data_IF_541575850304
#
_entry.id   IF_541575850304
#
_cell.length_a   1.000
_cell.length_b   1.000
_cell.length_c   1.000
_cell.angle_alpha   90.00
_cell.angle_beta   90.00
_cell.angle_gamma   90.00
#
_symmetry.space_group_name_H-M   'P 1'
#
loop_
_entity.id
_entity.type
_entity.pdbx_description
1 polymer ?
#
# COMPACT_ATOMS: atom_id res chain seq x y z
N UNK A 1 -22.81 -10.13 -12.64
CA UNK A 1 -21.47 -9.27 -12.63
C UNK A 1 -22.05 -7.97 -11.72
N UNK A 2 -22.95 -6.73 -11.51
CA UNK A 2 -23.73 -6.02 -10.79
C UNK A 2 -23.09 -6.31 -9.44
N UNK A 3 -23.72 -7.49 -9.25
CA UNK A 3 -24.26 -7.98 -7.52
C UNK A 3 -22.39 -7.94 -7.00
N UNK A 4 -21.61 -8.84 -7.82
CA UNK A 4 -20.24 -9.68 -7.06
C UNK A 4 -19.47 -7.87 -7.52
N UNK A 5 -19.58 -7.24 -8.03
CA UNK A 5 -18.46 -5.88 -8.55
C UNK A 5 -18.77 -4.89 -7.03
N UNK A 6 -20.24 -5.22 -6.64
CA UNK A 6 -21.09 -4.58 -5.69
C UNK A 6 -20.12 -5.09 -4.33
N UNK A 7 -19.49 -6.01 -4.34
CA UNK A 7 -19.21 -7.07 -2.50
C UNK A 7 -17.65 -6.74 -3.03
N UNK A 8 -16.78 -7.19 -3.54
CA UNK A 8 -15.12 -6.65 -3.50
C UNK A 8 -14.91 -5.42 -3.41
N UNK A 9 -15.61 -4.58 -3.90
CA UNK A 9 -15.26 -3.10 -3.95
C UNK A 9 -16.04 -2.24 -2.63
N UNK A 10 -16.69 -2.97 -1.99
CA UNK A 10 -17.32 -2.95 -0.39
C UNK A 10 -16.34 -3.38 0.40
N UNK A 11 -15.69 -4.96 0.35
CA UNK A 11 -14.56 -5.04 1.00
C UNK A 11 -13.49 -4.22 0.74
N UNK A 12 -12.67 -3.78 -0.19
CA UNK A 12 -11.53 -3.09 -0.53
C UNK A 12 -11.70 -1.51 0.39
N UNK A 13 -12.94 -0.76 0.11
CA UNK A 13 -13.36 0.40 0.95
C UNK A 13 -13.34 0.44 2.12
N UNK A 14 -13.50 -0.57 2.51
CA UNK A 14 -13.90 -1.06 4.37
C UNK A 14 -12.81 -1.21 4.73
N UNK A 15 -11.56 -2.46 4.11
CA UNK A 15 -10.33 -2.19 4.16
C UNK A 15 -9.43 -1.06 4.24
N UNK A 16 -9.65 -0.05 3.13
CA UNK A 16 -9.18 1.39 3.20
C UNK A 16 -9.31 2.31 4.14
N UNK A 17 -10.67 2.04 4.75
CA UNK A 17 -11.03 3.23 5.87
C UNK A 17 -10.61 2.86 7.08
N UNK A 18 -10.38 1.38 7.21
CA UNK A 18 -9.97 0.71 8.54
C UNK A 18 -8.52 1.15 8.81
N UNK A 19 -7.73 0.88 8.15
CA UNK A 19 -6.39 1.10 8.07
C UNK A 19 -6.00 2.54 7.88
N UNK A 20 -6.43 3.79 6.93
CA UNK A 20 -6.76 4.77 6.72
C UNK A 20 -6.78 5.31 8.10
N UNK A 21 -8.16 4.87 8.95
CA UNK A 21 -8.60 5.41 10.28
C UNK A 21 -7.84 5.18 11.18
N UNK A 22 -7.06 3.94 11.31
CA UNK A 22 -6.16 3.50 12.38
C UNK A 22 -4.74 3.88 12.34
N UNK A 23 -3.94 4.33 11.23
CA UNK A 23 -3.24 5.17 10.85
C UNK A 23 -2.87 6.16 10.85
N UNK A 24 -4.19 6.82 11.01
CA UNK A 24 -4.45 8.56 11.16
C UNK A 24 -4.47 8.93 12.50
N UNK A 25 -5.00 8.09 13.82
CA UNK A 25 -5.38 8.00 14.61
C UNK A 25 -4.04 7.85 15.42
N UNK A 26 -3.32 6.65 15.37
CA UNK A 26 -1.70 6.35 15.82
C UNK A 26 -0.64 7.47 15.78
N UNK A 27 -0.82 8.21 14.16
CA UNK A 27 0.10 9.17 14.13
C UNK A 27 -0.49 10.19 14.85
N UNK A 28 -1.73 10.70 15.19
CA UNK A 28 -2.07 11.57 15.62
C UNK A 28 -1.64 11.43 17.60
N UNK A 29 -1.95 10.14 18.09
CA UNK A 29 -1.39 10.01 19.83
C UNK A 29 -0.37 10.83 19.14
N UNK A 30 0.75 9.99 18.39
CA UNK A 30 2.11 9.93 18.75
C UNK A 30 2.61 11.12 18.53
N UNK A 31 1.98 12.45 17.70
CA UNK A 31 2.30 13.79 17.90
C UNK A 31 2.11 14.61 19.00
N UNK A 32 0.77 13.69 20.15
CA UNK A 32 0.63 14.30 20.94
C UNK A 32 1.22 14.15 22.11
N UNK A 33 1.83 12.93 22.28
CA UNK A 33 2.94 12.56 23.36
C UNK A 33 4.07 13.37 22.80
N UNK A 34 4.77 13.20 21.53
CA UNK A 34 5.83 14.80 21.48
C UNK A 34 5.53 15.92 21.91
N UNK A 35 4.58 16.29 22.06
CA UNK A 35 3.76 17.77 22.62
C UNK A 35 3.33 18.61 21.57
N UNK A 36 3.68 18.01 20.15
CA UNK A 36 2.73 18.31 18.65
C UNK A 36 1.77 18.71 19.18
N UNK A 37 0.86 19.71 18.74
CA UNK A 37 -1.06 19.75 18.54
C UNK A 37 -1.13 19.92 17.25
N UNK A 38 -0.21 20.22 16.02
CA UNK A 38 -0.22 20.38 14.52
C UNK A 38 0.38 19.58 13.73
N UNK A 39 0.28 19.26 12.70
CA UNK A 39 0.69 17.95 11.50
C UNK A 39 1.86 18.91 11.02
N UNK A 40 3.56 18.44 11.54
CA UNK A 40 4.45 19.44 10.92
C UNK A 40 4.59 19.52 9.22
N UNK A 41 3.81 18.54 8.79
CA UNK A 41 3.94 18.31 7.47
C UNK A 41 2.61 18.46 6.67
N UNK A 42 1.53 19.10 7.43
CA UNK A 42 0.28 19.81 6.78
C UNK A 42 -0.40 18.72 6.26
N UNK A 43 -1.43 19.44 5.00
CA UNK A 43 -2.45 18.20 4.42
C UNK A 43 -1.56 17.16 3.57
N UNK A 44 -0.72 17.41 3.40
CA UNK A 44 0.59 16.81 2.26
C UNK A 44 0.92 15.20 3.22
N UNK A 45 0.74 15.27 4.27
CA UNK A 45 1.09 13.86 4.98
C UNK A 45 -0.05 12.97 4.87
N UNK A 46 -1.15 13.67 5.31
CA UNK A 46 -2.75 12.81 5.03
C UNK A 46 -2.82 12.49 3.76
N UNK A 47 -2.17 13.37 2.64
CA UNK A 47 -2.31 12.57 1.02
C UNK A 47 -1.76 11.56 1.12
N UNK A 48 -0.53 12.15 1.64
CA UNK A 48 0.89 10.78 0.93
C UNK A 48 0.10 9.08 1.86
N UNK A 49 -0.37 9.60 3.09
CA UNK A 49 -1.21 7.96 3.61
C UNK A 49 -1.99 7.66 3.05
N UNK A 50 -2.91 8.65 2.27
CA UNK A 50 -4.15 8.16 1.76
C UNK A 50 -3.68 7.42 0.92
N UNK A 51 -2.51 7.87 0.09
CA UNK A 51 -1.97 7.06 -1.04
C UNK A 51 -1.38 5.42 -0.78
N UNK A 52 -0.55 5.57 0.12
CA UNK A 52 0.73 4.21 0.77
C UNK A 52 -1.20 3.76 1.18
N UNK A 53 -1.65 3.54 1.98
CA UNK A 53 -2.85 2.43 2.10
C UNK A 53 -3.64 2.16 0.73
N UNK A 54 -4.02 3.25 -0.25
CA UNK A 54 -4.31 2.45 -1.73
C UNK A 54 -3.73 1.49 -1.77
N UNK A 55 -2.15 1.90 -2.54
CA UNK A 55 -1.49 0.93 -2.79
C UNK A 55 -1.45 -0.57 -2.39
N UNK A 56 -1.61 -0.32 -0.86
CA UNK A 56 -1.92 -1.66 0.34
C UNK A 56 -3.30 -2.53 -0.21
N UNK A 57 -4.02 -1.63 -0.16
CA UNK A 57 -5.52 -2.37 -0.87
C UNK A 57 -5.33 -2.57 -2.33
N UNK A 58 -4.39 -1.71 -3.08
CA UNK A 58 -4.70 -1.81 -4.52
C UNK A 58 -3.83 -4.02 -4.71
N UNK A 59 -2.77 -3.97 -4.11
CA UNK A 59 -2.06 -5.06 -4.06
C UNK A 59 -2.89 -6.31 -3.03
N UNK A 60 -3.37 -6.13 -2.09
CA UNK A 60 -4.48 -7.01 -2.17
C UNK A 60 -5.36 -7.70 -2.67
N UNK A 61 -6.09 -6.70 -3.36
CA UNK A 61 -7.19 -6.92 -4.24
C UNK A 61 -6.77 -7.49 -5.73
N UNK A 62 -5.65 -7.29 -6.21
CA UNK A 62 -4.92 -7.87 -7.26
C UNK A 62 -4.41 -9.36 -6.98
N UNK A 63 -4.10 -9.64 -5.68
CA UNK A 63 -3.46 -10.63 -5.27
C UNK A 63 -4.64 -11.68 -5.26
N UNK A 64 -5.50 -11.07 -4.92
CA UNK A 64 -7.17 -11.78 -4.49
C UNK A 64 -7.96 -12.59 -5.43
N UNK A 65 -8.47 -11.61 -6.57
CA UNK A 65 -9.10 -11.40 -7.56
C UNK A 65 -8.98 -11.25 -8.96
N UNK A 66 -7.34 -11.01 -9.39
CA UNK A 66 -7.18 -10.99 -10.24
C UNK A 66 -7.24 -12.49 -11.02
N UNK A 67 -7.82 -12.74 -11.98
CA UNK A 67 -8.32 -13.93 -12.41
C UNK A 67 -7.14 -14.89 -13.66
N UNK A 68 -6.11 -14.54 -12.87
CA UNK A 68 -4.97 -15.36 -13.33
C UNK A 68 -4.73 -16.87 -12.91
N UNK A 69 -4.41 -17.59 -13.06
CA UNK A 69 -4.09 -18.70 -12.61
C UNK A 69 -2.83 -19.39 -12.61
N UNK A 70 -1.83 -18.51 -13.36
CA UNK A 70 -0.24 -18.68 -13.13
C UNK A 70 -0.03 -17.53 -11.57
N UNK A 71 0.36 -18.74 -10.80
CA UNK A 71 1.07 -17.25 -9.70
C UNK A 71 2.35 -16.74 -9.82
N UNK A 72 2.66 -17.18 -10.74
CA UNK A 72 3.99 -16.19 -10.61
C UNK A 72 3.62 -15.00 -11.87
N UNK A 73 2.40 -15.33 -12.78
CA UNK A 73 2.12 -14.16 -13.70
C UNK A 73 1.40 -12.96 -12.84
N UNK A 74 0.44 -13.51 -12.15
CA UNK A 74 0.00 -12.79 -10.83
C UNK A 74 0.94 -11.72 -10.28
N UNK A 75 1.46 -12.41 -9.78
CA UNK A 75 2.31 -12.34 -8.63
C UNK A 75 3.37 -11.01 -9.45
N UNK A 76 4.03 -10.94 -10.33
CA UNK A 76 4.72 -10.05 -11.44
C UNK A 76 3.51 -8.94 -11.90
N UNK A 77 2.03 -9.32 -11.77
CA UNK A 77 1.15 -8.26 -12.18
C UNK A 77 0.86 -7.32 -11.33
N UNK A 78 0.85 -8.08 -9.91
CA UNK A 78 0.40 -6.91 -8.68
C UNK A 78 1.47 -6.15 -8.45
N UNK A 79 2.61 -6.68 -8.45
CA UNK A 79 4.23 -6.20 -8.02
C UNK A 79 4.59 -4.73 -9.53
N UNK A 80 3.89 -4.88 -10.38
CA UNK A 80 4.08 -3.61 -11.76
C UNK A 80 3.41 -2.99 -11.35
N UNK A 81 1.60 -3.31 -10.86
CA UNK A 81 0.83 -1.83 -10.69
C UNK A 81 1.70 -1.57 -9.51
N UNK A 82 1.09 -2.21 -8.47
CA UNK A 82 1.79 -1.28 -7.51
C UNK A 82 3.00 -0.36 -7.53
N UNK A 83 4.22 -0.85 -7.52
CA UNK A 83 5.54 -0.21 -8.13
C UNK A 83 5.04 1.13 -8.98
N UNK A 84 4.40 1.08 -10.14
CA UNK A 84 3.73 2.14 -10.66
C UNK A 84 3.11 3.16 -9.89
N UNK A 85 2.18 2.63 -9.05
CA UNK A 85 1.69 3.34 -8.15
C UNK A 85 2.79 4.24 -6.84
N UNK A 86 3.68 3.29 -6.18
CA UNK A 86 4.40 4.04 -5.53
C UNK A 86 5.26 5.38 -6.46
N UNK A 87 6.03 4.80 -7.85
CA UNK A 87 6.36 6.27 -8.34
C UNK A 87 5.66 6.91 -8.19
N UNK A 88 4.35 7.32 -9.05
CA UNK A 88 3.42 8.06 -8.85
C UNK A 88 3.10 8.82 -7.36
N UNK A 89 3.34 8.24 -6.41
CA UNK A 89 3.64 8.67 -5.07
C UNK A 89 4.41 9.22 -4.79
N UNK A 90 5.47 9.25 -5.25
CA UNK A 90 6.82 9.42 -5.08
C UNK A 90 7.03 11.15 -5.66
N UNK A 91 6.36 10.65 -7.38
CA UNK A 91 6.37 11.91 -8.53
C UNK A 91 5.55 13.02 -7.66
N UNK A 92 4.11 12.62 -7.04
CA UNK A 92 3.47 13.67 -6.62
C UNK A 92 4.13 14.98 -5.22
N UNK A 93 4.91 14.09 -4.76
CA UNK A 93 6.13 14.92 -3.81
C UNK A 93 6.63 15.80 -4.13
N UNK A 94 6.96 16.16 -5.49
CA UNK A 94 7.62 17.20 -6.24
C UNK A 94 6.79 18.27 -6.36
N UNK A 95 5.35 18.69 -6.16
CA UNK A 95 4.59 19.72 -5.49
C UNK A 95 4.82 20.37 -3.94
N UNK A 96 5.61 19.79 -3.24
CA UNK A 96 5.69 20.28 -1.70
C UNK A 96 7.17 20.26 -1.66
N UNK A 97 8.12 19.81 -2.53
CA UNK A 97 9.72 19.60 -1.71
C UNK A 97 10.18 19.02 -3.19
N UNK A 98 11.42 19.72 -3.12
CA UNK A 98 12.07 19.12 -4.50
C UNK A 98 12.61 17.75 -3.92
N UNK A 99 12.46 16.82 -5.23
CA UNK A 99 12.94 15.16 -4.77
C UNK A 99 14.62 15.39 -5.26
N UNK A 100 15.05 14.70 -3.41
CA UNK A 100 16.36 13.90 -4.20
C UNK A 100 16.33 13.71 -5.52
N UNK A 101 17.83 13.68 -6.12
CA UNK A 101 18.52 12.69 -6.83
C UNK A 101 17.94 11.02 -6.84
N UNK A 102 18.36 11.02 -5.67
CA UNK A 102 17.82 9.26 -5.53
C UNK A 102 16.59 8.81 -5.32
N UNK A 103 15.72 9.96 -5.10
CA UNK A 103 14.38 9.46 -4.72
C UNK A 103 13.51 8.25 -5.54
N UNK A 104 13.85 7.97 -6.58
CA UNK A 104 13.06 6.76 -7.52
C UNK A 104 13.78 5.80 -7.33
N UNK A 105 15.24 5.84 -7.09
CA UNK A 105 16.32 4.66 -6.75
C UNK A 105 15.79 4.04 -5.40
N UNK A 106 15.43 5.11 -4.42
CA UNK A 106 15.08 4.76 -3.16
C UNK A 106 14.23 3.91 -2.70
N UNK A 107 13.04 4.81 -3.40
CA UNK A 107 11.41 3.75 -3.58
C UNK A 107 11.56 2.66 -3.94
N UNK A 108 12.35 2.32 -5.39
CA UNK A 108 12.47 0.95 -5.86
C UNK A 108 12.87 0.18 -5.44
N UNK A 109 14.00 0.46 -4.48
CA UNK A 109 14.83 -0.48 -3.38
C UNK A 109 14.04 -1.00 -2.45
N UNK A 110 13.13 0.55 -1.56
CA UNK A 110 12.39 -0.08 -0.73
C UNK A 110 11.24 -0.72 -0.41
N UNK A 111 10.91 -0.66 -2.09
CA UNK A 111 9.42 -1.07 -2.35
C UNK A 111 9.36 -2.45 -2.85
N UNK A 112 10.84 -2.98 -3.11
CA UNK A 112 11.09 -4.19 -4.14
C UNK A 112 11.49 -4.62 -2.94
N UNK A 113 12.22 -4.49 -1.97
CA UNK A 113 12.58 -5.36 -0.76
C UNK A 113 11.31 -5.38 0.29
N UNK A 114 10.41 -4.78 0.98
CA UNK A 114 9.46 -4.98 1.24
C UNK A 114 8.18 -6.23 0.72
N UNK A 115 8.15 -5.67 -0.99
CA UNK A 115 7.28 -6.61 -2.01
C UNK A 115 8.09 -8.24 -1.66
N UNK A 116 9.44 -8.42 -1.94
CA UNK A 116 10.20 -9.71 -1.13
C UNK A 116 9.70 -10.73 -0.48
N UNK A 117 9.84 -9.34 0.59
CA UNK A 117 9.64 -10.16 2.20
C UNK A 117 7.96 -10.40 2.12
N UNK A 118 7.28 -9.89 2.03
CA UNK A 118 5.57 -10.22 2.16
C UNK A 118 5.40 -11.15 1.34
N UNK A 119 5.83 -11.51 0.31
CA UNK A 119 5.51 -12.58 -0.94
C UNK A 119 6.34 -13.42 -0.29
N UNK A 120 7.60 -13.65 0.16
CA UNK A 120 7.93 -15.02 0.72
C UNK A 120 7.59 -15.43 2.03
N UNK A 121 6.47 -14.59 2.46
CA UNK A 121 6.10 -14.45 4.11
C UNK A 121 4.58 -15.54 3.62
N UNK A 122 3.94 -14.78 2.06
CA UNK A 122 2.34 -15.33 1.83
C UNK A 122 3.16 -16.85 1.58
N UNK A 123 4.10 -17.16 0.80
CA UNK A 123 3.86 -18.23 0.30
C UNK A 123 4.45 -19.33 1.67
N UNK A 124 5.49 -19.26 2.83
CA UNK A 124 5.28 -19.80 3.59
C UNK A 124 4.25 -19.99 4.28
N UNK A 125 3.20 -19.30 4.72
CA UNK A 125 2.16 -19.18 5.41
C UNK A 125 1.26 -20.65 4.36
N UNK A 126 1.05 -20.24 3.07
CA UNK A 126 0.24 -21.08 2.42
C UNK A 126 0.85 -22.75 2.07
N UNK A 127 2.43 -22.76 2.34
CA UNK A 127 2.81 -24.08 2.53
C UNK A 127 2.09 -24.70 4.18
N UNK A 128 2.38 -23.92 4.79
CA UNK A 128 2.27 -24.17 6.42
C UNK A 128 0.53 -24.86 6.03
N UNK A 129 -0.02 -24.14 5.43
CA UNK A 129 -1.97 -24.35 5.61
C UNK A 129 -2.35 -25.13 4.52
N UNK A 130 -1.71 -25.62 3.61
CA UNK A 130 -1.86 -26.79 2.77
C UNK A 130 -1.33 -28.35 3.18
N UNK A 131 -0.43 -27.76 4.25
CA UNK A 131 -0.11 -29.17 5.07
C UNK A 131 -0.52 -29.76 6.68
N UNK A 132 -1.91 -28.68 7.13
CA UNK A 132 -2.67 -29.29 7.42
C UNK A 132 -4.10 -29.52 7.09
#
# INVERSE_FOLDING_TARGET
MKKTWNSWLKEAVFIYSIIYTITTIVNSIAYLIQGIRYDPSGNWYELTRALIVLIGVIAYELARHLPIKNIFLRTVIVYVVTLACAFFTVSSTQFVEPLAKSAYKDIFINYTGLFIVITIIIVIFQKIKHKK
#
